data_IF_530023120285
#
_entry.id   IF_530023120285
#
_cell.length_a   1.000
_cell.length_b   1.000
_cell.length_c   1.000
_cell.angle_alpha   90.00
_cell.angle_beta   90.00
_cell.angle_gamma   90.00
#
_symmetry.space_group_name_H-M   'P 1'
#
loop_
_entity.id
_entity.type
_entity.pdbx_description
1 polymer ?
#
# COMPACT_ATOMS: atom_id res chain seq x y z
N UNK A 1 10.31 17.59 6.41
CA UNK A 1 11.96 18.13 6.16
C UNK A 1 11.11 17.90 4.52
N UNK A 2 12.70 17.58 3.54
CA UNK A 2 12.36 17.51 2.36
C UNK A 2 13.86 16.77 1.76
N UNK A 3 13.28 15.97 0.69
CA UNK A 3 14.23 15.09 0.12
C UNK A 3 15.03 16.27 -1.63
N UNK A 4 16.27 16.51 -2.05
CA UNK A 4 16.51 17.21 -3.08
C UNK A 4 17.12 16.55 -3.57
N UNK A 5 17.01 16.26 -4.77
CA UNK A 5 17.99 15.42 -5.75
C UNK A 5 18.57 16.72 -6.50
N UNK A 6 19.90 15.46 -6.78
CA UNK A 6 20.98 16.23 -7.21
C UNK A 6 21.43 15.39 -8.21
N UNK A 7 22.73 16.11 -8.75
CA UNK A 7 22.94 15.23 -10.09
C UNK A 7 21.96 15.06 -11.52
N UNK A 8 21.63 15.82 -11.95
CA UNK A 8 20.10 15.85 -12.65
C UNK A 8 20.26 15.63 -13.82
N UNK A 9 20.03 15.05 -14.83
CA UNK A 9 20.44 14.17 -16.02
C UNK A 9 21.47 12.90 -15.88
N UNK A 10 22.55 13.21 -14.91
CA UNK A 10 23.53 11.99 -15.18
C UNK A 10 23.18 10.53 -14.60
N UNK A 11 22.59 9.82 -15.79
CA UNK A 11 22.23 8.08 -15.92
C UNK A 11 23.57 7.46 -15.95
N UNK A 12 24.88 7.90 -16.64
CA UNK A 12 26.12 7.55 -16.73
C UNK A 12 27.25 7.30 -15.87
N UNK A 13 27.06 7.78 -14.64
CA UNK A 13 27.94 8.17 -13.45
C UNK A 13 27.07 8.69 -12.04
N UNK A 14 27.32 7.32 -11.13
CA UNK A 14 26.97 7.49 -9.86
C UNK A 14 25.14 7.58 -9.85
N UNK A 15 24.26 8.17 -10.85
CA UNK A 15 22.64 8.38 -11.09
C UNK A 15 22.35 9.44 -9.55
N UNK A 16 21.21 10.17 -9.86
CA UNK A 16 20.48 10.71 -9.16
C UNK A 16 20.74 10.23 -7.54
N UNK A 17 20.69 11.02 -6.62
CA UNK A 17 21.48 10.93 -5.08
C UNK A 17 20.48 12.02 -4.69
N UNK A 18 19.48 11.60 -3.41
CA UNK A 18 18.29 12.06 -2.90
C UNK A 18 19.00 12.54 -1.09
N UNK A 19 18.91 14.01 -0.78
CA UNK A 19 19.52 14.29 0.28
C UNK A 19 18.70 15.07 0.62
N UNK A 20 18.76 14.70 2.21
CA UNK A 20 17.94 15.44 3.52
C UNK A 20 18.39 16.55 3.80
N UNK A 21 17.08 17.38 3.80
CA UNK A 21 17.05 18.80 3.79
C UNK A 21 16.01 19.09 4.88
N UNK A 22 16.64 20.04 5.88
CA UNK A 22 15.42 20.22 7.33
C UNK A 22 14.77 19.24 7.86
N UNK A 23 15.63 18.27 8.33
CA UNK A 23 15.44 16.89 9.27
C UNK A 23 15.28 17.40 10.59
N UNK A 24 14.15 16.89 11.05
CA UNK A 24 13.95 17.35 12.82
C UNK A 24 14.55 16.96 13.51
N UNK A 25 15.16 16.81 14.57
CA UNK A 25 16.34 16.85 15.67
C UNK A 25 16.27 15.63 15.69
N UNK A 26 14.97 14.78 16.53
CA UNK A 26 14.76 13.67 16.83
C UNK A 26 14.99 12.58 15.59
N UNK A 27 14.88 12.99 14.78
CA UNK A 27 15.37 12.12 13.63
C UNK A 27 16.55 12.03 12.72
N UNK A 28 17.06 13.28 13.42
CA UNK A 28 18.67 13.38 13.10
C UNK A 28 19.49 12.74 14.60
N UNK A 29 18.91 12.99 15.54
CA UNK A 29 20.16 12.14 16.44
C UNK A 29 19.58 10.83 16.76
N UNK A 30 18.83 10.36 15.96
CA UNK A 30 18.37 8.75 15.81
C UNK A 30 19.61 8.65 14.69
N UNK A 31 19.12 9.12 13.38
CA UNK A 31 20.50 8.73 12.16
C UNK A 31 21.64 8.99 12.53
N UNK A 32 22.42 9.83 13.71
CA UNK A 32 23.56 9.63 13.62
C UNK A 32 23.98 8.71 14.79
N UNK A 33 23.01 8.13 15.86
CA UNK A 33 23.52 7.33 16.96
C UNK A 33 23.39 6.13 16.01
N UNK A 34 22.36 5.34 14.99
CA UNK A 34 22.58 4.27 14.00
C UNK A 34 23.58 4.41 13.05
N UNK A 35 24.05 5.43 12.64
CA UNK A 35 24.59 5.36 11.09
C UNK A 35 24.09 5.07 10.16
N UNK A 36 23.12 4.45 9.90
CA UNK A 36 22.16 4.20 8.97
C UNK A 36 20.84 3.24 9.09
N UNK A 37 19.84 3.86 8.64
CA UNK A 37 18.33 3.55 9.13
C UNK A 37 17.51 2.94 7.99
N UNK A 38 17.29 1.61 7.82
CA UNK A 38 16.52 1.20 6.93
C UNK A 38 15.09 2.26 6.64
N UNK A 39 15.30 2.15 5.46
CA UNK A 39 13.33 3.15 4.76
C UNK A 39 12.61 1.99 4.36
N UNK A 40 11.35 2.34 4.71
CA UNK A 40 10.37 1.93 3.96
C UNK A 40 9.46 3.21 3.40
N UNK A 41 9.40 2.84 2.39
CA UNK A 41 8.21 3.51 1.89
C UNK A 41 6.63 3.78 1.77
N UNK A 42 6.26 4.76 2.12
CA UNK A 42 4.84 4.56 2.73
C UNK A 42 4.14 5.00 1.19
N UNK A 43 3.40 4.63 0.36
CA UNK A 43 2.48 4.35 -0.92
C UNK A 43 1.65 4.66 -0.73
N UNK A 44 0.46 5.14 -1.66
CA UNK A 44 -0.80 5.06 -2.17
C UNK A 44 -1.53 4.01 -1.56
N UNK A 45 -1.36 3.06 -1.22
CA UNK A 45 -1.55 1.96 -0.92
C UNK A 45 -1.51 1.87 0.87
N UNK A 46 -0.14 2.06 0.90
CA UNK A 46 0.19 1.48 2.61
C UNK A 46 2.15 1.57 2.59
N UNK A 47 2.31 1.30 3.78
CA UNK A 47 4.20 1.19 3.44
C UNK A 47 4.12 -0.10 3.54
N UNK A 48 5.51 0.18 2.53
CA UNK A 48 5.78 -0.99 1.70
C UNK A 48 7.56 -1.27 2.40
N UNK A 49 8.09 -2.18 2.83
CA UNK A 49 9.57 -2.33 3.39
C UNK A 49 10.54 -2.36 1.75
N UNK A 50 11.49 -1.38 1.84
CA UNK A 50 12.33 -1.33 0.75
C UNK A 50 13.84 -1.36 1.45
N UNK A 51 14.42 -1.78 0.54
CA UNK A 51 16.10 -1.91 0.56
C UNK A 51 17.30 -0.69 0.29
N UNK A 52 16.52 0.44 0.71
CA UNK A 52 16.48 1.86 0.97
C UNK A 52 17.22 2.43 2.56
N UNK A 53 18.37 3.16 2.33
CA UNK A 53 18.71 3.43 3.96
C UNK A 53 18.98 4.77 3.63
N UNK A 54 18.35 5.56 4.67
CA UNK A 54 18.91 6.46 5.41
C UNK A 54 20.36 6.45 5.80
N UNK A 55 21.04 7.30 5.66
CA UNK A 55 22.41 7.26 6.19
C UNK A 55 23.00 8.82 6.21
N UNK A 56 23.71 8.50 7.49
CA UNK A 56 24.39 9.64 8.01
C UNK A 56 25.67 10.30 7.43
N UNK A 57 26.00 11.83 7.47
CA UNK A 57 26.62 12.73 6.70
C UNK A 57 27.91 12.22 6.93
N UNK A 58 28.60 11.55 7.81
CA UNK A 58 29.91 10.86 8.52
C UNK A 58 29.43 8.88 8.45
N UNK A 59 28.73 9.10 7.62
CA UNK A 59 28.80 7.10 7.15
C UNK A 59 28.65 7.45 6.01
N UNK A 60 29.18 6.01 5.43
CA UNK A 60 28.47 5.33 4.22
C UNK A 60 28.47 3.61 4.48
N UNK A 61 27.78 3.21 2.97
CA UNK A 61 27.28 1.75 3.46
C UNK A 61 28.65 1.24 2.53
N UNK A 62 28.59 -0.32 3.24
CA UNK A 62 29.89 -1.15 2.63
C UNK A 62 29.31 -2.02 1.60
N UNK A 63 29.99 -2.76 1.22
CA UNK A 63 29.36 -3.72 -0.10
C UNK A 63 28.50 -4.65 0.60
N UNK A 64 28.29 -5.02 2.09
CA UNK A 64 27.19 -5.82 2.58
C UNK A 64 26.46 -4.95 2.83
N UNK A 65 26.42 -3.58 3.00
CA UNK A 65 25.09 -2.19 3.45
C UNK A 65 25.24 -2.52 4.80
N UNK A 66 26.33 -2.25 5.54
CA UNK A 66 26.85 -1.69 6.45
C UNK A 66 26.99 -0.76 7.03
N UNK A 67 26.82 0.16 7.51
CA UNK A 67 27.03 1.50 8.23
C UNK A 67 28.70 1.65 8.34
N UNK A 68 29.83 2.03 7.78
CA UNK A 68 31.22 2.31 7.94
C UNK A 68 31.31 3.94 7.90
N UNK A 69 32.21 4.48 9.01
CA UNK A 69 32.84 5.40 8.30
C UNK A 69 33.45 6.12 7.23
N UNK A 70 32.85 7.36 6.97
CA UNK A 70 32.95 7.93 5.85
C UNK A 70 32.61 9.44 5.64
N UNK A 71 33.52 10.60 4.93
CA UNK A 71 33.14 11.62 4.69
C UNK A 71 32.46 12.04 3.38
N UNK A 72 31.37 12.05 3.61
CA UNK A 72 30.67 12.27 2.40
C UNK A 72 29.80 13.81 2.87
N UNK A 73 29.57 14.11 3.94
CA UNK A 73 29.05 15.55 4.63
C UNK A 73 27.63 15.71 4.28
N UNK A 74 26.67 14.98 3.59
CA UNK A 74 25.43 15.32 4.05
C UNK A 74 24.25 13.75 4.33
N UNK A 75 23.01 14.08 4.68
CA UNK A 75 22.21 13.11 5.27
C UNK A 75 21.99 12.78 3.85
N UNK A 76 21.87 11.70 3.22
CA UNK A 76 20.63 11.07 2.28
C UNK A 76 20.14 9.78 2.55
N UNK A 77 19.49 9.59 1.22
CA UNK A 77 19.08 7.90 1.12
C UNK A 77 19.75 7.67 0.32
N UNK A 78 20.26 6.22 0.02
CA UNK A 78 21.21 5.61 -0.73
C UNK A 78 20.60 4.08 -0.94
N UNK A 79 20.40 3.65 -1.88
CA UNK A 79 19.69 2.50 -3.12
C UNK A 79 19.79 1.72 -2.68
N UNK A 80 21.12 1.35 -1.53
CA UNK A 80 21.01 -0.20 -0.92
C UNK A 80 20.88 -1.13 -2.58
N UNK A 81 20.09 -2.31 -1.81
CA UNK A 81 19.68 -3.19 -2.64
C UNK A 81 18.71 -2.96 -4.06
N UNK A 82 17.84 -1.67 -3.37
CA UNK A 82 16.91 -1.25 -4.22
C UNK A 82 17.25 -1.71 -5.98
N UNK A 83 16.13 -2.36 -6.51
CA UNK A 83 16.05 -1.85 -8.39
C UNK A 83 16.45 -0.60 -8.74
N UNK A 84 15.52 0.25 -8.26
CA UNK A 84 15.78 2.00 -8.56
C UNK A 84 16.15 2.85 -7.72
N UNK A 85 15.98 3.79 -7.83
CA UNK A 85 16.43 5.31 -6.77
C UNK A 85 15.19 5.44 -6.39
N UNK A 86 15.32 6.01 -4.86
CA UNK A 86 13.93 6.39 -4.34
C UNK A 86 12.74 7.32 -4.87
N UNK A 87 13.68 8.23 -5.29
CA UNK A 87 12.52 9.28 -6.41
C UNK A 87 11.88 8.61 -7.85
N UNK A 88 12.22 7.63 -7.98
CA UNK A 88 11.63 6.59 -8.88
C UNK A 88 11.01 6.01 -8.54
N UNK A 89 11.07 5.00 -7.71
CA UNK A 89 9.96 4.14 -6.98
C UNK A 89 8.83 5.26 -6.16
N UNK A 90 8.88 6.51 -5.73
CA UNK A 90 7.66 7.61 -5.17
C UNK A 90 7.27 7.72 -7.07
N UNK A 91 8.05 8.55 -7.94
CA UNK A 91 7.27 8.36 -8.97
C UNK A 91 6.42 6.69 -9.20
N UNK A 92 7.12 6.10 -9.54
CA UNK A 92 6.18 4.64 -9.89
C UNK A 92 5.02 4.22 -8.82
N UNK A 93 5.43 4.20 -7.70
CA UNK A 93 3.96 3.92 -6.75
C UNK A 93 3.15 4.76 -6.50
N UNK A 94 3.49 6.31 -6.70
CA UNK A 94 2.37 7.85 -6.91
C UNK A 94 1.93 8.06 -7.77
N UNK A 95 2.03 7.51 -9.09
CA UNK A 95 1.76 7.59 -10.26
C UNK A 95 2.15 8.56 -11.15
N UNK A 96 2.94 9.47 -10.46
CA UNK A 96 3.82 10.81 -10.78
C UNK A 96 3.84 11.18 -12.55
N UNK A 97 3.87 11.41 -13.15
CA UNK A 97 4.39 12.20 -14.46
C UNK A 97 5.68 11.89 -14.82
N UNK A 98 6.40 11.59 -15.81
CA UNK A 98 7.55 11.08 -15.96
C UNK A 98 8.50 13.00 -15.49
N UNK A 99 9.53 12.66 -14.88
CA UNK A 99 10.50 14.43 -15.06
C UNK A 99 11.95 14.13 -13.75
N UNK A 100 12.68 14.97 -13.78
CA UNK A 100 13.49 14.99 -12.77
C UNK A 100 12.96 15.64 -11.65
N UNK A 101 13.07 15.20 -10.49
CA UNK A 101 12.88 15.75 -9.09
C UNK A 101 14.07 17.22 -9.14
N UNK A 102 13.29 18.46 -8.44
CA UNK A 102 14.39 18.95 -8.03
C UNK A 102 13.81 18.73 -6.55
N UNK A 103 12.70 18.22 -6.03
CA UNK A 103 12.28 18.57 -4.26
C UNK A 103 11.29 17.46 -3.82
N UNK A 104 11.08 17.04 -2.69
CA UNK A 104 9.92 15.79 -2.72
C UNK A 104 9.76 16.08 -1.21
N UNK A 105 8.73 17.00 -0.98
CA UNK A 105 8.61 17.05 0.95
C UNK A 105 7.94 16.06 1.20
N UNK A 106 8.21 14.98 2.29
CA UNK A 106 8.12 13.92 2.75
C UNK A 106 7.59 14.35 4.55
N UNK A 107 6.88 13.01 4.96
CA UNK A 107 7.84 13.47 6.79
C UNK A 107 8.33 11.99 6.76
N UNK A 108 9.14 11.74 7.91
CA UNK A 108 9.41 10.54 8.50
C UNK A 108 9.26 9.98 9.42
N UNK A 109 8.36 9.22 10.27
CA UNK A 109 8.52 8.58 11.18
C UNK A 109 9.58 7.28 11.35
N UNK A 110 9.52 7.05 12.84
CA UNK A 110 10.65 6.02 13.18
C UNK A 110 9.62 4.70 14.01
N UNK A 111 10.11 4.08 13.18
CA UNK A 111 8.99 2.74 14.20
C UNK A 111 9.60 1.57 13.86
N UNK A 112 10.09 0.83 14.51
CA UNK A 112 10.70 -0.45 14.60
C UNK A 112 12.04 -0.78 14.35
N UNK A 113 13.02 0.56 14.66
CA UNK A 113 13.99 0.65 13.98
C UNK A 113 14.06 1.47 12.81
N UNK A 114 13.23 1.83 12.01
CA UNK A 114 13.11 1.88 10.73
C UNK A 114 12.77 3.22 10.26
N UNK A 115 13.45 4.20 9.43
CA UNK A 115 12.14 5.03 8.79
C UNK A 115 11.17 4.95 7.91
N UNK A 116 10.03 5.33 8.27
CA UNK A 116 9.03 5.71 7.62
C UNK A 116 8.94 6.54 6.58
N UNK A 117 9.58 6.56 4.90
CA UNK A 117 9.34 7.94 4.42
C UNK A 117 7.75 8.12 3.77
N UNK A 118 7.06 9.38 4.14
CA UNK A 118 6.07 9.27 3.16
C UNK A 118 5.98 10.69 2.69
N UNK A 119 5.87 10.56 1.31
CA UNK A 119 5.42 11.58 -0.12
C UNK A 119 4.64 12.34 0.31
N UNK A 120 4.58 13.60 0.32
CA UNK A 120 3.70 14.71 0.55
C UNK A 120 3.23 15.35 -0.69
N UNK A 121 4.51 16.13 -1.00
CA UNK A 121 4.62 17.33 -2.47
C UNK A 121 5.67 16.77 -2.90
N UNK A 122 5.71 17.21 -4.66
CA UNK A 122 6.87 17.32 -5.43
C UNK A 122 7.15 18.56 -6.23
N UNK A 123 8.32 18.75 -6.48
CA UNK A 123 8.23 19.85 -7.62
C UNK A 123 9.55 19.13 -8.25
N UNK A 124 9.16 19.31 -9.92
CA UNK A 124 9.99 19.16 -10.92
C UNK A 124 11.19 20.16 -11.36
N UNK A 125 12.19 19.70 -11.95
CA UNK A 125 13.29 20.83 -12.07
C UNK A 125 12.47 22.25 -13.08
N UNK A 126 12.71 23.09 -13.00
CA UNK A 126 12.38 23.76 -13.66
C UNK A 126 10.96 23.95 -13.58
N UNK A 127 10.14 23.52 -12.94
CA UNK A 127 8.85 23.77 -12.99
C UNK A 127 8.45 24.76 -11.51
N UNK A 128 7.88 25.79 -11.41
CA UNK A 128 7.74 26.86 -10.70
C UNK A 128 6.93 26.60 -9.51
N UNK A 129 6.39 25.35 -9.51
CA UNK A 129 5.18 25.00 -8.70
C UNK A 129 5.14 23.51 -7.77
N UNK A 130 5.38 23.81 -6.68
CA UNK A 130 5.48 22.65 -5.78
C UNK A 130 3.82 21.66 -6.03
N UNK A 131 3.03 20.44 -6.33
CA UNK A 131 2.06 19.46 -6.42
C UNK A 131 2.17 18.53 -5.16
N UNK A 132 1.05 18.77 -4.90
CA UNK A 132 0.49 17.83 -3.90
C UNK A 132 0.38 16.68 -4.12
N UNK A 133 0.62 15.84 -3.07
CA UNK A 133 0.71 14.11 -3.87
C UNK A 133 -1.07 13.50 -3.02
N UNK A 134 -2.12 13.12 -3.32
CA UNK A 134 -2.74 12.74 -2.95
C UNK A 134 -2.86 11.70 -1.96
N UNK A 135 -3.34 11.93 -0.66
CA UNK A 135 -3.39 10.44 0.02
C UNK A 135 -4.70 10.26 0.33
N UNK A 136 -4.92 8.93 0.23
CA UNK A 136 -6.33 7.88 0.48
C UNK A 136 -6.30 7.31 1.71
N UNK A 137 -7.05 7.92 3.13
CA UNK A 137 -7.03 6.89 4.29
C UNK A 137 -7.07 5.53 4.23
N UNK A 138 -8.15 5.05 3.44
CA UNK A 138 -8.57 3.80 3.29
C UNK A 138 -8.47 2.85 1.78
N UNK A 139 -7.31 2.82 1.16
CA UNK A 139 -7.42 2.90 -0.18
C UNK A 139 -7.81 1.04 -0.45
N UNK A 140 -7.96 0.29 0.34
CA UNK A 140 -8.27 -1.03 0.06
C UNK A 140 -9.87 -1.52 0.33
N UNK A 141 -10.35 -0.78 0.89
CA UNK A 141 -11.71 -0.48 2.02
C UNK A 141 -13.01 -0.19 0.80
N UNK A 142 -14.06 -1.67 0.99
CA UNK A 142 -14.93 -1.29 -0.32
C UNK A 142 -15.62 -2.03 1.05
N UNK A 143 -16.88 -1.30 1.49
CA UNK A 143 -17.66 -1.44 2.44
C UNK A 143 -19.25 -0.34 2.12
N UNK A 144 -20.08 -0.86 3.21
CA UNK A 144 -21.32 -0.52 2.62
C UNK A 144 -21.39 1.24 3.12
N UNK A 145 -20.52 1.97 3.82
CA UNK A 145 -19.80 2.55 4.66
C UNK A 145 -18.74 3.45 3.95
N UNK A 146 -18.15 3.15 3.01
CA UNK A 146 -17.08 3.82 2.55
C UNK A 146 -16.38 3.07 1.30
N UNK A 147 -16.15 3.39 0.40
CA UNK A 147 -15.99 2.94 -0.41
C UNK A 147 -14.86 3.70 -1.06
N UNK A 148 -13.79 2.89 -1.40
CA UNK A 148 -11.96 3.64 -1.80
C UNK A 148 -12.27 4.18 -2.99
N UNK A 149 -11.97 5.05 -3.21
CA UNK A 149 -11.56 6.01 -4.77
C UNK A 149 -10.28 4.64 -5.95
N UNK A 150 -9.48 4.21 -4.87
CA UNK A 150 -8.97 3.08 -6.10
C UNK A 150 -10.41 1.76 -6.66
N UNK A 151 -10.53 1.31 -5.52
CA UNK A 151 -12.15 0.66 -6.31
C UNK A 151 -12.87 1.19 -7.13
N UNK A 152 -13.59 2.35 -7.16
CA UNK A 152 -14.13 3.16 -7.72
C UNK A 152 -13.89 2.63 -9.28
N UNK A 153 -12.41 3.48 -9.30
CA UNK A 153 -12.00 3.52 -10.68
C UNK A 153 -11.06 2.45 -11.19
N UNK A 154 -10.90 1.73 -10.48
CA UNK A 154 -10.66 0.57 -10.66
C UNK A 154 -12.01 -0.45 -11.55
N UNK A 155 -12.79 -0.44 -11.08
CA UNK A 155 -14.34 -1.25 -11.67
C UNK A 155 -14.68 -0.22 -12.64
N UNK A 156 -14.49 1.16 -12.81
CA UNK A 156 -14.70 1.80 -14.52
C UNK A 156 -13.99 1.33 -15.27
N UNK A 157 -12.89 1.17 -14.95
CA UNK A 157 -11.50 1.05 -15.36
C UNK A 157 -11.83 -0.56 -16.48
N UNK A 158 -12.49 -1.28 -15.67
CA UNK A 158 -12.25 -2.59 -16.24
C UNK A 158 -13.69 -2.78 -16.74
N UNK A 159 -14.34 -2.25 -16.32
CA UNK A 159 -16.02 -2.26 -17.32
C UNK A 159 -15.60 -1.87 -18.69
N UNK A 160 -14.79 -0.47 -18.79
CA UNK A 160 -14.06 0.00 -20.02
C UNK A 160 -13.41 -0.70 -21.05
N UNK A 161 -12.46 -1.49 -20.49
CA UNK A 161 -11.80 -2.54 -20.86
C UNK A 161 -12.21 -3.63 -21.46
N UNK A 162 -12.98 -4.50 -20.50
CA UNK A 162 -13.79 -6.19 -20.44
C UNK A 162 -15.02 -5.74 -20.29
N UNK A 163 -16.03 -4.96 -21.09
CA UNK A 163 -17.34 -4.87 -20.65
C UNK A 163 -18.77 -6.37 -20.11
N UNK A 164 -18.56 -6.14 -19.32
CA UNK A 164 -19.36 -7.21 -18.60
C UNK A 164 -18.85 -7.92 -17.70
N UNK A 165 -17.34 -8.11 -17.57
CA UNK A 165 -16.62 -8.49 -16.50
C UNK A 165 -16.77 -8.52 -14.81
N UNK A 166 -17.44 -7.32 -14.62
CA UNK A 166 -17.38 -6.18 -13.67
C UNK A 166 -18.57 -7.00 -12.90
N UNK A 167 -19.68 -6.89 -14.31
CA UNK A 167 -21.15 -7.34 -14.05
C UNK A 167 -21.34 -8.82 -13.78
N UNK A 168 -20.38 -9.56 -14.38
CA UNK A 168 -20.70 -10.68 -14.23
C UNK A 168 -19.88 -11.39 -12.98
N UNK A 169 -18.46 -10.40 -12.64
CA UNK A 169 -17.77 -10.54 -10.99
C UNK A 169 -18.68 -10.29 -10.22
N UNK A 170 -19.37 -9.25 -9.97
CA UNK A 170 -20.18 -8.93 -9.07
C UNK A 170 -21.45 -10.01 -8.60
N UNK A 171 -22.22 -10.25 -9.91
CA UNK A 171 -23.25 -11.41 -9.55
C UNK A 171 -22.75 -12.75 -8.91
N UNK A 172 -21.43 -13.28 -9.28
CA UNK A 172 -20.97 -14.17 -8.78
C UNK A 172 -20.31 -14.12 -7.50
N UNK A 173 -20.01 -13.07 -6.98
CA UNK A 173 -19.95 -12.68 -5.30
C UNK A 173 -21.39 -12.42 -4.56
N UNK A 174 -22.03 -11.89 -5.45
CA UNK A 174 -23.78 -11.89 -4.57
C UNK A 174 -24.44 -13.50 -4.88
N UNK A 175 -24.11 -14.77 -5.35
CA UNK A 175 -24.36 -15.90 -4.92
C UNK A 175 -23.74 -16.27 -4.20
N UNK A 176 -21.97 -16.20 -3.89
CA UNK A 176 -21.28 -16.59 -2.68
C UNK A 176 -22.28 -15.89 -1.32
N UNK A 177 -21.90 -14.29 -1.45
CA UNK A 177 -22.74 -13.88 -0.55
C UNK A 177 -23.92 -14.05 0.21
N UNK A 178 -25.29 -14.51 -0.29
CA UNK A 178 -26.25 -15.14 -0.12
C UNK A 178 -25.98 -16.31 0.46
N UNK A 179 -24.95 -17.40 0.41
CA UNK A 179 -24.88 -18.36 1.15
C UNK A 179 -24.27 -18.05 2.53
N UNK A 180 -24.14 -17.17 3.02
CA UNK A 180 -23.25 -16.46 4.15
C UNK A 180 -24.16 -15.35 4.86
N UNK A 181 -25.68 -15.12 4.52
CA UNK A 181 -26.36 -14.18 4.82
C UNK A 181 -27.24 -14.88 6.12
N UNK A 182 -27.23 -14.01 7.40
CA UNK A 182 -27.87 -14.60 8.67
C UNK A 182 -28.70 -15.85 8.48
N UNK A 183 -29.99 -15.61 7.69
CA UNK A 183 -31.09 -15.61 7.44
C UNK A 183 -31.27 -16.94 6.55
N UNK A 184 -29.93 -17.27 5.76
CA UNK A 184 -30.03 -18.33 4.96
C UNK A 184 -29.38 -19.34 5.88
N UNK A 185 -30.14 -20.57 6.27
CA UNK A 185 -29.56 -21.71 7.11
C UNK A 185 -29.11 -22.84 5.86
N UNK A 186 -28.04 -22.54 5.07
CA UNK A 186 -27.50 -23.99 4.28
C UNK A 186 -26.67 -24.37 5.37
N UNK A 187 -26.57 -25.77 5.68
CA UNK A 187 -25.51 -27.26 6.16
C UNK A 187 -24.23 -27.06 5.50
N UNK A 188 -23.10 -26.86 6.20
CA UNK A 188 -22.02 -27.34 5.91
C UNK A 188 -21.42 -25.83 5.30
N UNK A 189 -21.85 -24.80 5.34
CA UNK A 189 -21.08 -23.52 4.75
C UNK A 189 -20.44 -23.26 5.68
N UNK A 190 -18.98 -23.21 5.70
CA UNK A 190 -17.76 -22.79 6.58
C UNK A 190 -17.28 -20.93 6.31
N UNK A 191 -16.66 -20.60 6.92
CA UNK A 191 -15.74 -19.14 6.81
C UNK A 191 -15.07 -19.37 5.56
N UNK A 192 -13.91 -20.28 5.37
CA UNK A 192 -13.22 -20.80 4.77
C UNK A 192 -13.78 -20.79 2.89
N UNK A 193 -15.17 -20.84 2.78
CA UNK A 193 -16.19 -20.92 1.22
C UNK A 193 -16.30 -19.53 0.89
N UNK A 194 -15.67 -18.23 1.72
CA UNK A 194 -15.57 -17.10 0.78
C UNK A 194 -14.62 -17.13 0.23
N UNK A 195 -13.46 -18.03 0.04
CA UNK A 195 -12.46 -18.18 -1.21
C UNK A 195 -12.97 -18.44 -2.44
N UNK A 196 -14.37 -18.94 -2.60
CA UNK A 196 -15.05 -19.20 -3.71
C UNK A 196 -15.01 -17.54 -4.39
N UNK A 197 -14.93 -16.34 -3.85
CA UNK A 197 -14.92 -14.99 -4.56
C UNK A 197 -13.53 -15.03 -5.12
N UNK A 198 -12.57 -15.79 -4.84
CA UNK A 198 -11.22 -15.67 -5.41
C UNK A 198 -11.16 -15.48 -6.67
N UNK A 199 -11.77 -16.23 -7.36
CA UNK A 199 -11.43 -15.77 -9.28
C UNK A 199 -12.59 -14.71 -9.47
N UNK A 200 -13.54 -14.26 -8.98
CA UNK A 200 -14.27 -12.84 -9.06
C UNK A 200 -13.53 -11.95 -9.21
N UNK A 201 -12.58 -11.97 -7.84
CA UNK A 201 -12.15 -10.90 -7.76
C UNK A 201 -10.84 -10.41 -7.93
N UNK A 202 -10.33 -11.98 -8.16
CA UNK A 202 -9.03 -11.75 -8.95
C UNK A 202 -9.46 -10.95 -10.54
N UNK A 203 -10.57 -10.63 -11.07
CA UNK A 203 -10.97 -9.81 -11.98
C UNK A 203 -11.22 -8.52 -12.07
N UNK A 204 -11.31 -8.29 -10.41
CA UNK A 204 -11.44 -7.25 -9.71
C UNK A 204 -10.28 -6.05 -9.56
N UNK A 205 -9.17 -7.21 -9.43
CA UNK A 205 -8.37 -6.62 -9.09
C UNK A 205 -7.02 -6.82 -7.52
N UNK A 206 -8.18 -8.00 -6.87
CA UNK A 206 -7.65 -8.95 -5.96
C UNK A 206 -7.25 -10.07 -6.17
N UNK A 207 -5.83 -10.40 -6.07
CA UNK A 207 -5.85 -12.21 -5.86
C UNK A 207 -5.39 -12.61 -4.64
N UNK A 208 -6.38 -12.97 -4.62
CA UNK A 208 -6.09 -14.11 -3.18
C UNK A 208 -5.05 -15.28 -3.07
N UNK A 209 -4.43 -15.48 -2.24
CA UNK A 209 -3.34 -16.38 -2.03
C UNK A 209 -4.06 -17.87 -1.17
N UNK A 210 -3.11 -18.43 -1.63
CA UNK A 210 -3.54 -19.81 -0.57
C UNK A 210 -4.06 -19.21 0.62
N UNK A 211 -4.99 -20.76 1.27
CA UNK A 211 -5.62 -20.79 2.29
C UNK A 211 -4.67 -21.08 3.42
N UNK A 212 -4.51 -20.40 4.50
CA UNK A 212 -3.74 -21.22 5.34
C UNK A 212 -4.06 -21.53 6.96
N UNK A 213 -5.38 -20.92 7.03
CA UNK A 213 -6.05 -21.73 8.24
C UNK A 213 -5.46 -20.82 9.15
N UNK A 214 -4.60 -20.01 9.65
CA UNK A 214 -3.57 -19.69 10.38
C UNK A 214 -3.07 -17.87 10.16
N UNK A 215 -2.89 -17.44 11.61
CA UNK A 215 -2.67 -16.43 11.14
C UNK A 215 -3.50 -15.29 10.50
N UNK A 216 -2.86 -14.31 9.44
CA UNK A 216 -3.64 -14.34 8.12
C UNK A 216 -4.02 -15.14 7.08
N UNK A 217 -5.38 -15.59 6.81
CA UNK A 217 -5.66 -16.72 5.99
C UNK A 217 -4.91 -16.78 4.71
N UNK A 218 -4.51 -15.46 3.95
CA UNK A 218 -3.76 -15.75 2.73
C UNK A 218 -2.73 -14.35 2.50
N UNK A 219 -2.07 -14.72 2.28
CA UNK A 219 -0.90 -13.40 1.72
C UNK A 219 -1.64 -13.34 -0.09
N UNK A 220 -2.13 -12.04 -0.22
CA UNK A 220 -2.92 -11.47 -1.19
C UNK A 220 -2.46 -10.32 -1.98
N UNK A 221 -3.08 -10.15 -3.24
CA UNK A 221 -1.79 -9.16 -4.23
C UNK A 221 -3.43 -8.26 -4.43
N UNK A 222 -3.22 -6.66 -4.27
CA UNK A 222 -4.00 -5.51 -4.84
C UNK A 222 -3.31 -5.49 -6.37
N UNK A 223 -4.13 -5.06 -7.16
CA UNK A 223 -3.55 -4.21 -8.63
C UNK A 223 -4.46 -3.51 -9.22
N UNK A 224 -4.35 -2.71 -8.51
CA UNK A 224 -5.13 -1.46 -9.57
C UNK A 224 -4.48 -0.36 -10.47
N UNK A 225 -5.18 -0.44 -11.14
CA UNK A 225 -4.87 0.63 -12.13
C UNK A 225 -3.61 0.38 -13.28
N UNK A 226 -2.63 1.73 -12.74
CA UNK A 226 -1.25 1.55 -13.17
C UNK A 226 -0.11 1.43 -11.97
N UNK A 227 -1.12 1.29 -10.92
CA UNK A 227 -0.34 1.48 -9.86
C UNK A 227 0.55 0.05 -9.58
N UNK A 228 1.69 0.19 -8.89
CA UNK A 228 2.22 -1.33 -8.58
C UNK A 228 1.16 -2.14 -7.50
N UNK A 229 1.64 -3.67 -8.00
CA UNK A 229 1.03 -4.39 -6.88
C UNK A 229 1.49 -4.26 -5.37
N UNK A 230 0.27 -4.68 -4.84
CA UNK A 230 0.65 -4.44 -3.53
C UNK A 230 0.23 -5.91 -2.76
N UNK A 231 1.10 -6.35 -2.37
CA UNK A 231 1.33 -7.55 -1.64
C UNK A 231 0.52 -7.31 -0.06
N UNK A 232 -0.15 -7.73 0.54
CA UNK A 232 -0.91 -7.59 1.43
C UNK A 232 -1.86 -9.05 2.68
N UNK A 233 -1.30 -9.13 3.52
CA UNK A 233 -2.08 -9.85 4.56
C UNK A 233 -4.16 -9.77 4.33
N UNK A 234 -4.16 -10.81 4.13
CA UNK A 234 -5.88 -11.18 4.11
C UNK A 234 -6.60 -12.02 5.62
N UNK A 235 -7.18 -11.45 6.16
CA UNK A 235 -7.84 -12.46 6.94
C UNK A 235 -9.15 -12.66 6.66
N UNK A 236 -9.47 -14.03 6.28
CA UNK A 236 -11.37 -13.90 6.17
C UNK A 236 -12.31 -14.01 7.27
N UNK A 237 -13.91 -13.84 7.02
CA UNK A 237 -14.66 -13.35 8.35
C UNK A 237 -15.44 -13.74 7.74
N UNK A 238 -16.58 -14.80 8.50
CA UNK A 238 -17.75 -13.82 8.35
C UNK A 238 -18.68 -12.96 8.06
N UNK A 239 -17.76 -12.47 9.57
CA UNK A 239 -18.44 -11.43 10.11
C UNK A 239 -17.26 -10.68 10.65
N UNK A 240 -16.78 -9.00 10.26
CA UNK A 240 -15.92 -8.24 10.41
C UNK A 240 -15.57 -8.29 11.94
N UNK A 241 -16.71 -8.28 12.51
CA UNK A 241 -17.23 -8.12 13.99
C UNK A 241 -16.34 -9.28 14.96
N UNK A 242 -16.07 -10.25 14.16
CA UNK A 242 -14.75 -11.57 14.76
C UNK A 242 -13.26 -11.52 14.66
N UNK A 243 -12.83 -10.29 13.97
CA UNK A 243 -11.91 -9.96 13.70
C UNK A 243 -11.09 -9.16 15.21
N UNK A 244 -11.27 -10.00 15.74
CA UNK A 244 -10.17 -9.75 17.58
C UNK A 244 -9.21 -10.03 17.69
N UNK A 245 -9.03 -11.46 17.35
CA UNK A 245 -7.92 -11.91 17.51
C UNK A 245 -6.51 -11.56 16.74
N UNK A 246 -6.42 -11.17 15.44
CA UNK A 246 -5.74 -10.44 14.93
C UNK A 246 -5.09 -9.05 15.14
N UNK A 247 -6.52 -8.39 15.56
CA UNK A 247 -6.09 -7.06 15.93
C UNK A 247 -5.21 -6.80 16.64
N UNK A 248 -4.78 -8.10 17.90
CA UNK A 248 -3.99 -7.47 19.35
C UNK A 248 -2.70 -7.56 19.11
N UNK A 249 -2.54 -8.71 17.65
CA UNK A 249 -1.18 -8.75 16.97
C UNK A 249 -0.56 -7.49 15.81
N UNK A 250 -1.95 -7.49 15.01
CA UNK A 250 -1.50 -6.65 14.19
C UNK A 250 -1.37 -4.94 14.82
N UNK A 251 -0.99 -4.36 14.26
CA UNK A 251 -0.40 -2.76 14.60
C UNK A 251 0.09 -1.95 15.83
N UNK A 252 1.07 -3.41 16.08
CA UNK A 252 2.57 -2.96 17.38
C UNK A 252 3.54 -2.83 17.13
N UNK A 253 4.02 -3.24 15.59
CA UNK A 253 5.06 -3.61 14.66
C UNK A 253 5.38 -2.84 13.00
N UNK A 254 4.58 -2.61 12.65
CA UNK A 254 3.87 -2.04 11.11
C UNK A 254 3.27 -1.46 10.65
N UNK A 255 3.67 -0.17 9.93
CA UNK A 255 2.84 0.80 9.22
C UNK A 255 2.61 -0.15 7.98
N UNK A 256 2.88 -1.54 7.55
CA UNK A 256 1.86 -2.05 6.71
C UNK A 256 0.34 -2.41 6.77
N UNK A 257 -0.60 -2.71 5.52
CA UNK A 257 -1.65 -2.51 6.10
C UNK A 257 -2.24 -4.01 5.86
N UNK A 258 -3.38 -4.41 6.05
CA UNK A 258 -3.91 -5.75 6.40
C UNK A 258 -5.55 -5.35 5.89
N UNK A 259 -6.19 -6.88 5.29
CA UNK A 259 -7.46 -6.75 5.34
C UNK A 259 -8.46 -7.86 5.49
N UNK A 260 -9.51 -7.26 6.28
CA UNK A 260 -10.86 -8.15 6.39
C UNK A 260 -11.51 -8.36 5.10
N UNK A 261 -11.48 -9.49 4.38
CA UNK A 261 -12.43 -10.18 4.08
C UNK A 261 -13.75 -10.89 4.30
N UNK A 262 -14.74 -10.07 3.84
CA UNK A 262 -15.85 -10.46 4.72
C UNK A 262 -17.34 -10.47 4.40
N UNK A 263 -18.08 -10.95 4.50
CA UNK A 263 -19.62 -11.28 4.20
C UNK A 263 -20.38 -9.88 4.63
N UNK A 264 -20.06 -9.69 5.53
CA UNK A 264 -20.58 -8.37 5.90
C UNK A 264 -20.13 -7.74 7.18
N UNK A 265 -19.83 -6.58 6.98
CA UNK A 265 -19.33 -5.47 7.91
C UNK A 265 -20.20 -5.13 8.99
N UNK A 266 -19.91 -5.82 10.24
CA UNK A 266 -20.32 -5.16 11.43
C UNK A 266 -19.46 -4.74 12.59
N UNK A 267 -18.23 -4.62 12.09
CA UNK A 267 -17.06 -3.98 13.35
C UNK A 267 -17.31 -2.36 13.50
N UNK A 268 -17.71 -2.22 14.19
CA UNK A 268 -17.61 -0.66 14.77
C UNK A 268 -16.75 0.10 15.14
N UNK A 269 -15.31 -0.65 14.85
CA UNK A 269 -14.45 1.12 14.62
C UNK A 269 -12.94 -0.40 14.59
N UNK A 270 -12.50 -0.41 12.78
CA UNK A 270 -11.63 -0.59 12.74
C UNK A 270 -10.19 0.09 12.80
N UNK A 271 -9.14 -0.80 13.10
CA UNK A 271 -7.55 -0.03 13.40
C UNK A 271 -7.28 0.96 11.94
N UNK A 272 -6.89 2.08 11.88
CA UNK A 272 -6.30 2.79 10.91
C UNK A 272 -5.81 1.80 9.57
N UNK A 273 -4.80 0.49 9.77
CA UNK A 273 -4.30 -0.04 8.98
C UNK A 273 -4.54 -1.35 8.74
N UNK A 274 -6.02 -1.12 8.98
CA UNK A 274 -6.97 -2.11 8.68
C UNK A 274 -7.76 -2.01 7.53
N UNK A 275 -7.86 -2.32 7.02
CA UNK A 275 -9.15 -2.25 5.45
C UNK A 275 -10.25 -3.70 5.53
N UNK A 276 -11.37 -3.45 5.40
CA UNK A 276 -12.60 -4.17 5.55
C UNK A 276 -12.81 -4.41 3.49
N UNK A 277 -13.15 -5.31 3.13
CA UNK A 277 -13.35 -5.76 1.85
C UNK A 277 -14.45 -6.67 2.04
N UNK A 278 -15.99 -5.91 2.31
CA UNK A 278 -17.03 -6.48 2.29
C UNK A 278 -17.90 -6.56 1.15
N UNK A 279 -18.03 -8.14 0.76
CA UNK A 279 -18.74 -8.69 -0.23
C UNK A 279 -20.16 -8.39 -0.16
N UNK A 280 -20.68 -8.16 0.36
CA UNK A 280 -22.12 -7.81 0.30
C UNK A 280 -22.18 -6.28 -0.39
N UNK A 281 -21.02 -5.80 0.30
CA UNK A 281 -21.48 -3.92 -0.25
C UNK A 281 -20.53 -4.24 -1.80
N UNK A 282 -20.15 -5.23 -2.13
CA UNK A 282 -19.34 -5.42 -3.62
C UNK A 282 -20.94 -6.21 -4.27
N UNK A 283 -21.65 -6.59 -3.88
CA UNK A 283 -23.18 -7.22 -4.78
C UNK A 283 -24.18 -6.14 -4.69
N UNK A 284 -24.42 -4.96 -3.24
CA UNK A 284 -25.22 -3.83 -3.57
C UNK A 284 -24.59 -3.26 -4.56
N UNK A 285 -23.54 -2.85 -4.77
CA UNK A 285 -22.66 -2.20 -5.80
C UNK A 285 -22.93 -2.70 -7.02
N UNK A 286 -23.44 -3.82 -7.46
CA UNK A 286 -23.95 -4.56 -9.02
C UNK A 286 -25.03 -3.93 -9.25
N UNK A 287 -25.45 -2.93 -8.77
CA UNK A 287 -26.88 -1.89 -9.75
C UNK A 287 -26.27 -1.03 -10.61
N UNK A 288 -24.87 -0.94 -10.07
CA UNK A 288 -24.16 -0.05 -10.73
C UNK A 288 -23.64 -0.15 -12.05
N UNK A 289 -23.49 -1.44 -12.10
CA UNK A 289 -23.01 -2.48 -13.63
C UNK A 289 -23.95 -3.28 -13.71
N UNK A 290 -25.09 -2.98 -14.61
CA UNK A 290 -26.12 -3.92 -15.11
C UNK A 290 -25.75 -4.37 -16.24
N UNK A 291 -26.13 -6.08 -15.91
CA UNK A 291 -25.30 -6.72 -17.76
C UNK A 291 -26.49 -6.10 -18.66
N UNK A 292 -25.61 -5.86 -19.63
CA UNK A 292 -26.65 -5.52 -20.95
C UNK A 292 -27.22 -6.59 -21.45
N UNK A 293 -28.66 -6.57 -21.81
CA UNK A 293 -29.87 -7.28 -21.66
C UNK A 293 -29.51 -8.67 -23.03
#
# INVERSE_FOLDING_TARGET
MHLQQTKRGSRRSGGPQYYFHDLGDAIKTYLRAKGAVRVALVTPYGATKTDYFAVSEDRKLDPDFRAVEGNVGHDRIQQGRAAERIGEAIRVWYDLPPGDFERIDADVDIIDDSFYLTPLKYKYAGKPRLVEIPRIDRPLTFTKRYVSAFWTQQLVHINRVHPGIVSWSLNEICRIVQSHLPDVRLAHVQEGDLLRASGPLRHLGLSLGGYVGKGYDCLSEYTFLKYPAYSVPVEIKRHSQNFHYQQRKYGKELLSRAVVLCAIDDHKQMPKNIDVLELQALCDYAKQFPTAP
#
